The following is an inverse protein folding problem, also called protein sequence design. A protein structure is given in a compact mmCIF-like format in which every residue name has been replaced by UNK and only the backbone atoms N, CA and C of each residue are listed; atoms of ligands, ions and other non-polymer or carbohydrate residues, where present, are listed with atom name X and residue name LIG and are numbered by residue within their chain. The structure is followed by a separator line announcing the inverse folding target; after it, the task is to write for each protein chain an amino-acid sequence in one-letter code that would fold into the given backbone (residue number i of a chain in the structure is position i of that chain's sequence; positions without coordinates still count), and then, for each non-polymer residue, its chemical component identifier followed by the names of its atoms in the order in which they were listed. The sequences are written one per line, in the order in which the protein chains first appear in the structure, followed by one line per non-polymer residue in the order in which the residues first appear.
data_IF_101984981722
#
_entry.id   IF_101984981722
#
_cell.length_a   1.000
_cell.length_b   1.000
_cell.length_c   1.000
_cell.angle_alpha   90.00
_cell.angle_beta   90.00
_cell.angle_gamma   90.00
#
_symmetry.space_group_name_H-M   'P 1'
#
loop_
_entity.id
_entity.type
_entity.pdbx_description
1 polymer ?
#
# COMPACT_ATOMS: atom_id res chain seq x y z
N UNK A 1 29.11 19.77 4.56
CA UNK A 1 28.27 19.47 5.69
C UNK A 1 27.19 17.86 5.21
N UNK A 2 27.55 17.00 6.37
CA UNK A 2 26.65 15.62 6.29
C UNK A 2 25.13 16.00 6.12
N UNK A 3 24.41 15.21 5.41
CA UNK A 3 22.99 15.22 4.64
C UNK A 3 22.37 13.81 5.42
N UNK A 4 21.40 13.85 6.31
CA UNK A 4 20.91 12.26 6.24
C UNK A 4 19.10 12.72 5.81
N UNK A 5 19.09 11.96 5.10
CA UNK A 5 17.75 11.75 4.29
C UNK A 5 16.81 10.57 5.19
N UNK A 6 15.47 10.57 5.83
CA UNK A 6 14.52 9.55 6.32
C UNK A 6 13.33 9.68 5.21
N UNK A 7 13.19 8.62 4.83
CA UNK A 7 11.91 8.81 4.38
C UNK A 7 11.18 7.62 4.51
N UNK A 8 9.82 7.94 5.30
CA UNK A 8 8.69 7.06 5.69
C UNK A 8 7.15 7.69 5.09
N UNK A 9 6.59 6.99 5.02
CA UNK A 9 4.68 7.46 4.63
C UNK A 9 4.04 7.67 6.13
N UNK A 10 4.74 7.03 7.05
CA UNK A 10 4.05 6.73 8.49
C UNK A 10 4.33 8.17 8.77
N UNK A 11 5.25 8.86 8.54
CA UNK A 11 5.57 10.34 8.85
C UNK A 11 4.57 11.25 8.62
N UNK A 12 3.58 11.08 7.80
CA UNK A 12 2.24 11.90 7.38
C UNK A 12 0.80 11.82 8.07
N UNK A 13 1.20 10.80 9.16
CA UNK A 13 -0.06 10.04 10.02
C UNK A 13 0.46 10.98 11.23
N UNK A 14 1.53 11.27 11.36
CA UNK A 14 1.93 11.90 12.93
C UNK A 14 1.34 13.66 12.99
N UNK A 15 1.02 13.35 14.78
CA UNK A 15 -0.15 14.47 14.99
C UNK A 15 1.19 15.48 15.18
N UNK A 16 1.07 16.93 15.68
CA UNK A 16 2.12 18.21 16.24
C UNK A 16 2.57 17.94 16.91
N UNK A 17 2.46 17.20 18.07
CA UNK A 17 3.19 16.88 19.36
C UNK A 17 4.40 15.98 18.62
N UNK A 18 3.97 14.88 18.33
CA UNK A 18 4.94 14.02 17.57
C UNK A 18 5.77 14.94 16.59
N UNK A 19 5.24 15.70 15.84
CA UNK A 19 6.04 16.08 15.08
C UNK A 19 7.31 17.31 15.49
N UNK A 20 6.77 17.98 16.80
CA UNK A 20 6.93 18.90 18.29
C UNK A 20 8.49 18.04 18.62
N UNK A 21 8.33 16.57 19.21
CA UNK A 21 9.00 15.77 19.80
C UNK A 21 10.30 15.28 18.90
N UNK A 22 9.71 15.00 17.36
CA UNK A 22 10.95 14.86 16.72
C UNK A 22 12.21 16.19 16.47
N UNK A 23 11.44 17.08 16.09
CA UNK A 23 11.95 18.55 16.08
C UNK A 23 12.87 18.69 17.25
N UNK A 24 12.52 18.61 18.59
CA UNK A 24 12.84 18.80 19.70
C UNK A 24 14.39 17.56 20.03
N UNK A 25 14.65 16.30 19.40
CA UNK A 25 15.40 15.82 19.78
C UNK A 25 16.81 15.84 18.45
N UNK A 26 16.55 16.51 17.71
CA UNK A 26 17.19 16.70 16.40
C UNK A 26 18.07 18.11 16.45
N UNK A 27 17.88 18.44 17.72
CA UNK A 27 18.45 20.38 18.39
C UNK A 27 19.80 20.40 17.55
N UNK A 28 19.71 21.49 17.26
CA UNK A 28 21.01 21.88 15.98
C UNK A 28 21.17 21.65 15.22
N UNK A 29 20.08 21.11 14.45
CA UNK A 29 20.44 20.68 12.76
C UNK A 29 19.58 21.47 12.15
N UNK A 30 19.49 21.84 11.26
CA UNK A 30 18.39 22.10 9.67
C UNK A 30 17.14 20.91 9.52
N UNK A 31 16.44 20.94 10.07
CA UNK A 31 15.32 19.85 9.52
C UNK A 31 14.42 20.75 8.38
N UNK A 32 14.56 19.62 7.12
CA UNK A 32 13.27 19.91 6.39
C UNK A 32 12.57 18.73 6.00
N UNK A 33 10.96 19.32 5.49
CA UNK A 33 10.53 18.08 4.93
C UNK A 33 10.31 18.09 3.74
N UNK A 34 10.47 17.40 2.75
CA UNK A 34 9.59 17.16 1.56
C UNK A 34 8.69 16.30 1.39
N UNK A 35 7.19 16.57 0.73
CA UNK A 35 6.26 15.83 0.76
C UNK A 35 5.83 15.53 -1.02
N UNK A 36 5.56 14.19 -1.23
CA UNK A 36 5.47 13.94 -2.74
C UNK A 36 3.97 13.45 -2.42
N UNK A 37 3.37 14.66 -3.05
CA UNK A 37 1.80 14.40 -3.40
C UNK A 37 1.36 14.36 -4.73
N UNK A 38 0.28 13.27 -5.14
CA UNK A 38 -0.42 12.69 -6.18
C UNK A 38 -1.91 13.20 -6.06
N UNK A 39 -2.24 13.35 -7.38
CA UNK A 39 -3.64 13.48 -7.33
C UNK A 39 -4.34 12.42 -6.39
N UNK A 40 -5.42 12.55 -5.81
CA UNK A 40 -6.02 11.62 -4.88
C UNK A 40 -6.96 10.54 -5.54
N UNK A 41 -7.88 11.07 -6.71
CA UNK A 41 -8.15 10.28 -7.89
C UNK A 41 -7.63 9.01 -8.76
N UNK A 42 -6.18 9.30 -8.74
CA UNK A 42 -4.91 8.47 -8.86
C UNK A 42 -4.54 7.36 -7.78
N UNK A 43 -4.93 8.04 -6.98
CA UNK A 43 -4.89 6.92 -5.61
C UNK A 43 -5.26 5.90 -5.08
N UNK A 44 -6.97 6.00 -5.67
CA UNK A 44 -8.25 5.44 -5.10
C UNK A 44 -7.74 3.91 -5.34
N UNK A 45 -7.78 3.35 -6.84
CA UNK A 45 -7.51 2.24 -6.79
C UNK A 45 -6.17 1.51 -6.53
N UNK A 46 -5.17 2.37 -6.58
CA UNK A 46 -3.46 1.40 -5.78
C UNK A 46 -4.06 1.25 -4.38
N UNK A 47 -4.67 2.37 -3.74
CA UNK A 47 -4.94 2.33 -2.01
C UNK A 47 -5.45 1.19 -1.67
N UNK A 48 -6.78 1.18 -2.88
CA UNK A 48 -7.89 -0.07 -2.46
C UNK A 48 -6.65 -1.39 -2.40
N UNK A 49 -6.46 -1.41 -3.53
CA UNK A 49 -5.45 -2.85 -3.27
C UNK A 49 -4.65 -3.34 -2.81
N UNK A 50 -3.97 -1.91 -1.72
CA UNK A 50 -3.12 -2.01 -1.09
C UNK A 50 -3.59 -2.48 0.26
N UNK A 51 -4.70 -1.79 1.19
CA UNK A 51 -5.34 -2.53 1.65
C UNK A 51 -6.19 -3.79 1.57
N UNK A 52 -6.88 -3.64 0.71
CA UNK A 52 -6.96 -5.44 -0.01
C UNK A 52 -6.20 -6.38 0.41
N UNK A 53 -4.49 -6.19 0.00
CA UNK A 53 -3.53 -7.09 1.10
C UNK A 53 -3.30 -6.71 2.20
N UNK A 54 -4.31 -5.91 3.15
CA UNK A 54 -3.97 -6.20 4.48
C UNK A 54 -5.30 -6.55 5.03
N UNK A 55 -5.84 -7.28 3.97
CA UNK A 55 -7.41 -8.36 4.43
C UNK A 55 -8.33 -7.72 4.83
N UNK A 56 -8.71 -6.41 4.24
CA UNK A 56 -9.56 -6.43 4.05
C UNK A 56 -10.92 -6.93 3.06
N UNK A 57 -11.89 -6.78 3.62
CA UNK A 57 -13.07 -8.02 2.83
C UNK A 57 -14.26 -7.12 1.75
N UNK A 58 -14.21 -5.86 1.46
CA UNK A 58 -15.36 -4.89 0.81
C UNK A 58 -14.75 -5.10 -0.46
N UNK A 59 -15.67 -4.81 -1.14
CA UNK A 59 -15.44 -4.80 -2.44
C UNK A 59 -15.10 -3.11 -3.17
N UNK A 60 -14.62 -3.01 -4.03
CA UNK A 60 -13.68 -1.31 -4.46
C UNK A 60 -14.89 -0.65 -4.03
N UNK A 61 -16.34 -0.66 -4.89
CA UNK A 61 -17.32 0.23 -4.68
C UNK A 61 -17.88 0.87 -3.20
N UNK A 62 -17.89 -0.19 -2.20
CA UNK A 62 -18.17 -0.39 -1.11
C UNK A 62 -17.05 0.38 -0.14
N UNK A 63 -16.41 0.56 -0.76
CA UNK A 63 -14.36 0.68 -0.13
C UNK A 63 -14.60 2.29 -0.25
N UNK A 64 -15.00 2.84 -1.82
CA UNK A 64 -14.69 4.32 -2.22
C UNK A 64 -16.40 4.79 -1.39
N UNK A 65 -17.52 4.50 -1.68
CA UNK A 65 -18.23 5.26 -0.42
C UNK A 65 -17.89 5.30 1.38
N UNK A 66 -17.48 4.09 1.93
CA UNK A 66 -16.59 4.21 2.95
C UNK A 66 -15.57 5.78 3.22
N UNK A 67 -14.66 6.19 1.91
CA UNK A 67 -14.04 6.39 2.32
C UNK A 67 -14.15 7.65 1.86
N UNK A 68 -15.27 8.31 0.43
CA UNK A 68 -15.22 9.12 0.26
C UNK A 68 -16.74 10.01 0.65
N UNK A 69 -17.89 9.79 0.88
CA UNK A 69 -19.00 10.07 1.24
C UNK A 69 -18.87 11.06 2.70
N UNK A 70 -18.31 10.08 3.47
CA UNK A 70 -17.46 10.91 4.38
C UNK A 70 -16.14 10.82 4.90
N UNK A 71 -15.29 11.72 4.04
CA UNK A 71 -13.55 11.78 4.90
C UNK A 71 -13.27 12.36 6.34
N UNK A 72 -12.63 11.04 6.38
CA UNK A 72 -11.84 11.13 7.88
C UNK A 72 -13.16 10.11 8.92
N UNK A 73 -14.23 9.48 8.05
CA UNK A 73 -15.01 8.87 9.02
C UNK A 73 -15.57 7.53 8.77
N UNK A 74 -14.51 6.63 7.46
CA UNK A 74 -14.18 4.94 7.54
C UNK A 74 -13.84 4.16 8.52
N UNK A 75 -14.75 3.33 8.74
CA UNK A 75 -14.39 2.20 9.34
C UNK A 75 -14.19 1.02 9.10
N UNK A 76 -14.13 1.19 7.36
CA UNK A 76 -13.27 -0.14 6.92
C UNK A 76 -11.91 0.18 6.66
N UNK A 77 -11.42 1.50 6.56
CA UNK A 77 -10.19 1.90 6.30
C UNK A 77 -10.05 3.39 7.23
N UNK A 78 -9.61 3.26 8.60
CA UNK A 78 -9.78 4.72 9.25
C UNK A 78 -8.73 5.37 9.37
N UNK A 79 -7.51 4.92 8.55
CA UNK A 79 -5.79 5.54 8.62
C UNK A 79 -6.11 6.07 6.95
N UNK A 80 -6.69 5.33 5.74
CA UNK A 80 -6.50 6.23 5.09
C UNK A 80 -6.59 7.73 4.42
N UNK A 81 -7.27 8.69 5.89
CA UNK A 81 -7.39 10.22 5.21
C UNK A 81 -6.37 10.37 6.26
N UNK A 82 -5.10 9.91 7.11
CA UNK A 82 -4.80 10.02 8.19
C UNK A 82 -3.37 10.94 6.92
N UNK A 83 -3.24 10.27 5.84
CA UNK A 83 -2.18 10.49 4.63
C UNK A 83 -2.61 10.98 3.60
N UNK A 84 -3.97 11.50 3.67
CA UNK A 84 -4.42 11.85 2.02
C UNK A 84 -5.34 13.12 2.56
N UNK A 85 -5.29 13.92 3.46
CA UNK A 85 -5.47 15.10 3.63
C UNK A 85 -3.95 16.08 3.70
N UNK A 86 -3.68 16.01 2.69
CA UNK A 86 -2.50 16.32 2.39
C UNK A 86 -2.09 17.80 2.50
N UNK A 87 -2.84 18.84 2.50
CA UNK A 87 -3.19 20.32 3.06
C UNK A 87 -2.86 20.19 4.84
N UNK A 88 -3.83 19.36 4.97
CA UNK A 88 -3.45 19.48 6.93
C UNK A 88 -2.50 18.86 6.88
N UNK A 89 -1.89 17.89 6.58
CA UNK A 89 -0.52 17.10 6.84
C UNK A 89 0.58 18.27 6.70
N UNK A 90 0.19 19.10 5.52
CA UNK A 90 1.55 19.73 5.06
C UNK A 90 1.82 21.00 6.07
N UNK A 91 0.22 21.33 6.34
CA UNK A 91 0.22 22.47 7.51
C UNK A 91 0.61 22.16 9.24
N UNK A 92 0.28 20.74 9.24
CA UNK A 92 0.74 20.51 10.58
C UNK A 92 2.45 20.56 10.71
N UNK A 93 3.27 19.74 9.49
CA UNK A 93 4.51 20.07 9.43
C UNK A 93 4.97 21.78 9.46
N UNK A 94 4.75 22.33 8.69
CA UNK A 94 5.14 23.87 8.45
C UNK A 94 5.08 24.46 9.78
N UNK A 95 3.35 24.26 10.29
CA UNK A 95 3.61 24.68 11.88
C UNK A 95 4.93 24.91 12.90
N UNK A 96 5.23 23.30 12.57
CA UNK A 96 6.23 23.08 13.64
C UNK A 96 7.91 23.60 12.84
N UNK A 97 7.79 23.07 11.51
CA UNK A 97 9.34 23.85 10.88
C UNK A 97 9.38 25.13 10.60
N UNK A 98 8.40 25.52 9.85
CA UNK A 98 8.17 26.56 9.69
C UNK A 98 8.41 26.90 8.04
N UNK A 99 7.48 27.93 7.60
CA UNK A 99 6.55 27.18 5.81
C UNK A 99 7.91 27.24 4.72
N UNK A 100 8.69 28.24 5.01
CA UNK A 100 10.64 27.79 4.42
C UNK A 100 11.24 26.38 4.74
N UNK A 101 10.87 25.43 5.26
CA UNK A 101 11.41 24.52 5.32
C UNK A 101 10.30 23.09 5.15
N UNK A 102 9.58 23.41 4.44
CA UNK A 102 8.35 22.18 3.81
C UNK A 102 8.40 22.68 2.55
N UNK A 103 8.52 21.72 1.74
CA UNK A 103 8.13 21.38 0.29
C UNK A 103 7.40 20.34 -0.30
N UNK A 104 6.57 20.93 -1.26
CA UNK A 104 5.88 19.95 -1.48
C UNK A 104 5.83 19.99 -3.07
N UNK A 105 5.81 18.38 -3.80
CA UNK A 105 5.82 18.06 -4.92
C UNK A 105 5.15 17.23 -5.37
N UNK A 106 4.23 17.81 -6.40
CA UNK A 106 3.25 17.25 -7.11
C UNK A 106 3.79 16.02 -8.29
N UNK A 107 3.61 14.83 -7.76
CA UNK A 107 4.32 14.00 -8.96
C UNK A 107 3.19 14.31 -10.39
N UNK A 108 4.20 14.20 -11.37
CA UNK A 108 3.86 14.00 -13.02
C UNK A 108 4.05 12.89 -13.16
N UNK A 109 3.19 12.16 -13.25
CA UNK A 109 3.04 10.81 -14.00
C UNK A 109 3.32 10.51 -15.36
N UNK A 110 2.93 11.40 -16.17
CA UNK A 110 3.27 11.87 -17.37
C UNK A 110 5.14 11.60 -17.31
N UNK A 111 5.63 11.92 -16.56
CA UNK A 111 6.67 12.33 -16.70
C UNK A 111 7.60 11.90 -15.66
N UNK A 112 8.27 10.70 -15.53
CA UNK A 112 8.47 9.88 -14.64
C UNK A 112 9.77 10.31 -13.98
N UNK A 113 10.81 10.84 -14.94
CA UNK A 113 11.92 11.44 -14.73
C UNK A 113 11.46 12.87 -13.84
N UNK A 114 10.80 13.54 -13.77
CA UNK A 114 10.04 14.82 -12.83
C UNK A 114 10.78 14.36 -11.73
N UNK A 115 10.07 13.38 -10.82
CA UNK A 115 10.15 12.74 -10.17
C UNK A 115 11.46 12.89 -9.36
N UNK A 116 12.18 12.08 -10.16
CA UNK A 116 13.90 11.71 -9.66
C UNK A 116 15.13 13.13 -9.80
N UNK A 117 14.46 13.83 -10.54
CA UNK A 117 15.40 15.00 -11.20
C UNK A 117 14.65 16.55 -10.27
N UNK A 118 13.34 16.34 -9.65
CA UNK A 118 13.53 17.28 -8.29
C UNK A 118 13.99 17.10 -6.99
N UNK A 119 13.95 15.90 -7.32
CA UNK A 119 14.27 15.08 -5.66
C UNK A 119 15.85 15.36 -5.69
N UNK A 120 16.66 15.44 -6.96
CA UNK A 120 18.01 15.11 -6.98
C UNK A 120 18.68 16.78 -6.75
N UNK A 121 17.81 17.62 -7.48
CA UNK A 121 17.46 19.43 -7.34
C UNK A 121 18.07 19.62 -6.05
N UNK A 122 16.72 19.65 -4.95
CA UNK A 122 15.87 19.66 -3.82
C UNK A 122 17.18 19.12 -2.57
N UNK A 123 17.72 18.18 -3.04
CA UNK A 123 18.88 17.47 -2.22
C UNK A 123 20.29 17.96 -2.84
N UNK A 124 20.51 18.60 -3.76
CA UNK A 124 21.73 19.56 -4.21
C UNK A 124 22.17 18.05 -4.92
N UNK A 125 22.54 17.24 -5.50
CA UNK A 125 22.71 16.15 -5.71
C UNK A 125 22.90 15.94 -7.33
N UNK A 126 24.15 15.28 -7.96
CA UNK A 126 23.88 15.20 -9.62
C UNK A 126 22.97 14.82 -10.18
N UNK A 127 22.70 15.18 -11.48
CA UNK A 127 21.77 14.95 -12.49
C UNK A 127 21.91 12.95 -12.51
N UNK A 128 20.53 12.22 -12.50
CA UNK A 128 20.79 10.69 -12.25
C UNK A 128 21.25 9.83 -11.17
N UNK A 129 21.58 11.52 -9.95
CA UNK A 129 21.92 9.78 -9.17
C UNK A 129 21.41 9.08 -8.03
N UNK A 130 19.49 9.86 -7.75
CA UNK A 130 18.56 9.14 -7.62
C UNK A 130 18.12 8.70 -9.21
N UNK A 131 17.49 7.75 -9.04
CA UNK A 131 16.94 7.29 -10.54
C UNK A 131 15.77 6.11 -10.52
N UNK A 132 14.91 5.92 -11.26
CA UNK A 132 13.99 5.13 -11.57
C UNK A 132 15.28 3.34 -11.11
N UNK A 133 14.95 2.82 -10.08
CA UNK A 133 15.17 1.20 -10.49
C UNK A 133 14.44 0.23 -11.04
N UNK A 134 14.92 -0.28 -12.22
CA UNK A 134 13.52 -1.43 -12.17
C UNK A 134 13.54 -2.89 -11.25
N UNK A 135 13.31 -2.52 -10.07
CA UNK A 135 12.87 -3.60 -8.88
C UNK A 135 11.62 -4.27 -9.84
N UNK A 136 11.47 -5.50 -9.06
CA UNK A 136 10.62 -6.18 -10.03
C UNK A 136 9.33 -5.62 -9.75
N UNK A 137 8.45 -5.67 -11.13
CA UNK A 137 6.91 -4.81 -11.34
C UNK A 137 6.06 -5.18 -10.21
N UNK A 138 5.79 -4.39 -9.49
CA UNK A 138 4.76 -3.94 -7.65
C UNK A 138 3.18 -4.24 -9.15
N UNK A 139 2.84 -4.95 -9.74
CA UNK A 139 1.65 -4.60 -10.55
C UNK A 139 0.83 -4.44 -9.66
N UNK A 140 -0.10 -3.70 -10.43
CA UNK A 140 -1.55 -3.95 -9.98
C UNK A 140 -2.04 -5.22 -10.34
N UNK A 141 -3.39 -5.61 -9.34
CA UNK A 141 -3.96 -6.79 -9.37
C UNK A 141 -5.09 -6.47 -10.64
N UNK A 142 -5.78 -7.80 -11.73
CA UNK A 142 -6.77 -7.12 -12.42
C UNK A 142 -7.92 -7.86 -11.59
N UNK A 143 -8.82 -7.68 -12.45
CA UNK A 143 -10.61 -7.81 -11.34
C UNK A 143 -10.75 -9.18 -10.76
N UNK A 144 -9.88 -10.21 -11.37
CA UNK A 144 -10.10 -12.00 -10.85
C UNK A 144 -9.30 -12.14 -9.89
N UNK A 145 -8.07 -11.72 -9.85
CA UNK A 145 -6.86 -11.55 -8.82
C UNK A 145 -7.91 -10.96 -8.13
N UNK A 146 -8.58 -9.66 -8.15
CA UNK A 146 -8.99 -8.87 -6.61
C UNK A 146 -10.21 -9.17 -6.14
N UNK A 147 -10.89 -10.03 -6.89
CA UNK A 147 -12.46 -10.78 -6.53
C UNK A 147 -11.95 -12.31 -5.90
N UNK A 148 -10.86 -13.19 -6.39
CA UNK A 148 -10.10 -14.00 -5.39
C UNK A 148 -9.58 -13.84 -4.55
N UNK A 149 -8.64 -12.29 -4.27
CA UNK A 149 -8.18 -12.40 -2.79
C UNK A 149 -9.12 -11.66 -1.75
N UNK A 150 -10.57 -11.18 -2.14
CA UNK A 150 -11.73 -10.53 -1.76
C UNK A 150 -12.27 -12.11 -0.84
N UNK A 151 -12.42 -12.54 -1.53
CA UNK A 151 -13.09 -14.14 -1.06
C UNK A 151 -12.12 -15.14 -0.08
N UNK A 152 -10.42 -15.01 -0.39
CA UNK A 152 -9.16 -15.53 0.43
C UNK A 152 -9.65 -15.10 1.84
N UNK A 153 -9.60 -13.26 1.80
CA UNK A 153 -10.08 -12.61 2.66
C UNK A 153 -11.10 -13.26 3.93
N UNK A 154 -11.93 -13.18 3.35
CA UNK A 154 -13.55 -13.49 3.58
C UNK A 154 -13.28 -15.27 4.60
N UNK A 155 -12.73 -15.70 3.72
CA UNK A 155 -11.80 -17.49 3.95
C UNK A 155 -11.36 -17.22 5.41
N UNK A 156 -10.92 -16.53 4.95
CA UNK A 156 -9.02 -16.75 6.17
C UNK A 156 -9.80 -16.77 7.52
N UNK A 157 -9.33 -17.76 8.09
CA UNK A 157 -9.70 -18.08 9.50
C UNK A 157 -9.39 -17.15 10.61
N UNK A 158 -10.77 -16.58 11.32
CA UNK A 158 -10.25 -15.48 12.46
C UNK A 158 -10.22 -16.04 13.70
N UNK A 159 -9.47 -16.94 13.68
CA UNK A 159 -8.54 -17.48 14.66
C UNK A 159 -6.78 -17.62 14.60
N UNK A 160 -6.62 -17.28 13.32
CA UNK A 160 -5.11 -16.96 12.43
C UNK A 160 -4.66 -16.10 13.12
N UNK A 161 -3.08 -15.65 13.60
CA UNK A 161 -3.01 -14.59 13.77
C UNK A 161 -2.54 -13.59 12.65
N UNK A 162 -1.96 -12.43 12.87
CA UNK A 162 -1.96 -11.29 11.03
C UNK A 162 -0.63 -11.93 10.79
N UNK A 163 0.33 -12.43 11.41
CA UNK A 163 1.72 -13.09 11.26
C UNK A 163 1.50 -14.43 10.20
N UNK A 164 0.57 -14.97 10.33
CA UNK A 164 0.00 -16.14 9.51
C UNK A 164 -0.59 -15.80 8.15
N UNK A 165 -1.67 -14.43 8.51
CA UNK A 165 -1.88 -13.85 7.33
C UNK A 165 -0.86 -13.28 5.85
N UNK A 166 0.09 -12.53 6.86
CA UNK A 166 0.93 -11.88 6.21
C UNK A 166 2.06 -13.28 5.52
N UNK A 167 2.43 -14.57 6.07
CA UNK A 167 2.96 -15.45 5.13
C UNK A 167 2.22 -15.88 4.20
N UNK A 168 0.73 -16.38 4.21
CA UNK A 168 0.15 -16.94 3.61
C UNK A 168 -0.48 -16.29 2.27
N UNK A 169 -0.66 -15.40 2.92
CA UNK A 169 -1.54 -14.68 2.00
C UNK A 169 -0.45 -13.46 1.18
N UNK A 170 -0.08 -12.44 1.87
CA UNK A 170 0.90 -11.15 1.24
C UNK A 170 1.86 -12.06 1.09
N UNK A 171 2.82 -12.81 1.40
CA UNK A 171 4.16 -12.99 1.12
C UNK A 171 4.14 -14.14 -0.03
N UNK A 172 3.12 -14.88 0.50
CA UNK A 172 3.20 -16.43 -0.18
C UNK A 172 2.41 -15.92 -1.85
N UNK A 173 0.96 -15.47 -1.94
CA UNK A 173 -0.37 -15.61 -2.17
C UNK A 173 0.19 -14.56 -3.57
N UNK A 174 -0.07 -13.31 -2.87
CA UNK A 174 0.25 -12.00 -3.87
C UNK A 174 1.37 -11.42 -3.75
N UNK A 175 2.79 -11.71 -3.59
CA UNK A 175 3.79 -11.30 -3.88
C UNK A 175 4.30 -11.92 -5.29
N UNK A 176 3.88 -13.25 -5.00
CA UNK A 176 4.20 -14.56 -6.14
C UNK A 176 3.55 -13.93 -8.07
N UNK A 177 1.84 -14.00 -7.36
CA UNK A 177 1.23 -13.14 -8.03
C UNK A 177 1.39 -12.12 -8.78
N UNK A 178 2.36 -10.70 -8.10
CA UNK A 178 2.53 -9.60 -8.98
C UNK A 178 3.74 -9.96 -9.26
N UNK A 179 5.11 -10.60 -8.73
CA UNK A 179 6.14 -10.44 -9.15
C UNK A 179 6.33 -11.52 -10.00
N UNK A 180 5.85 -12.63 -10.00
CA UNK A 180 6.61 -13.91 -11.33
C UNK A 180 5.09 -14.22 -12.24
N UNK A 181 3.95 -13.80 -11.77
CA UNK A 181 2.82 -14.42 -12.82
C UNK A 181 2.12 -12.66 -13.63
N UNK A 182 3.32 -13.11 -14.76
CA UNK A 182 2.25 -12.26 -15.76
C UNK A 182 0.83 -12.35 -16.12
N UNK A 183 0.02 -11.10 -15.50
CA UNK A 183 -1.35 -11.19 -15.63
C UNK A 183 -1.57 -11.29 -17.31
N UNK A 184 -2.72 -11.81 -17.73
CA UNK A 184 -2.72 -11.99 -19.08
C UNK A 184 -3.41 -10.24 -20.12
N UNK A 185 -2.70 -10.08 -21.19
CA UNK A 185 -2.72 -9.35 -21.60
C UNK A 185 -4.69 -8.58 -21.47
N UNK A 186 -5.21 -9.62 -22.09
CA UNK A 186 -6.84 -9.13 -22.01
C UNK A 186 -7.56 -9.02 -20.57
N UNK A 187 -6.73 -9.39 -19.42
CA UNK A 187 -6.80 -9.17 -18.31
C UNK A 187 -7.80 -7.99 -18.14
N UNK A 188 -9.34 -7.74 -17.07
CA UNK A 188 -9.81 -6.45 -16.96
C UNK A 188 -9.75 -5.81 -15.93
N UNK A 189 -9.10 -4.69 -16.26
CA UNK A 189 -8.83 -3.71 -14.88
C UNK A 189 -9.63 -3.11 -14.06
N UNK A 190 -9.37 -2.62 -12.69
CA UNK A 190 -10.33 -2.01 -11.71
C UNK A 190 -10.42 -0.44 -12.37
N UNK A 191 -11.53 -0.46 -13.19
CA UNK A 191 -12.39 0.69 -13.00
C UNK A 191 -12.80 1.83 -11.43
N UNK A 192 -12.62 2.80 -12.42
CA UNK A 192 -13.21 3.96 -10.86
C UNK A 192 -14.98 4.17 -11.54
N UNK A 193 -16.02 4.42 -10.71
CA UNK A 193 -16.77 5.04 -11.27
C UNK A 193 -16.64 6.23 -11.15
N UNK A 194 -17.73 6.89 -11.84
CA UNK A 194 -17.60 8.54 -12.71
C UNK A 194 -17.76 9.21 -11.07
N UNK A 195 -18.44 8.79 -10.32
CA UNK A 195 -18.90 9.78 -9.06
C UNK A 195 -17.92 9.80 -8.28
N UNK A 196 -16.93 8.30 -7.64
CA UNK A 196 -15.54 8.56 -7.32
C UNK A 196 -14.54 9.77 -7.59
N UNK A 197 -14.36 9.37 -8.99
CA UNK A 197 -13.55 10.56 -10.04
C UNK A 197 -14.23 12.12 -9.36
N UNK A 198 -15.42 12.00 -9.95
CA UNK A 198 -16.05 13.76 -9.59
C UNK A 198 -15.48 14.02 -8.18
N UNK A 199 -16.08 13.11 -6.57
CA UNK A 199 -16.08 13.43 -5.86
C UNK A 199 -13.81 13.62 -5.28
N UNK A 200 -13.43 12.43 -6.16
CA UNK A 200 -12.10 12.75 -5.82
C UNK A 200 -11.42 13.69 -5.95
N UNK A 201 -11.63 14.74 -7.22
CA UNK A 201 -10.92 15.86 -7.72
C UNK A 201 -11.59 16.94 -6.96
N UNK A 202 -13.00 16.46 -6.12
CA UNK A 202 -13.79 17.71 -5.00
C UNK A 202 -13.01 17.78 -3.91
N UNK A 203 -12.58 16.93 -3.78
CA UNK A 203 -11.87 16.67 -2.29
C UNK A 203 -9.96 17.44 -2.84
N UNK A 204 -9.48 16.60 -4.30
CA UNK A 204 -8.70 17.53 -4.92
C UNK A 204 -8.72 18.84 -4.80
N UNK A 205 -9.08 19.91 -4.72
CA UNK A 205 -9.46 20.78 -4.98
C UNK A 205 -9.62 21.49 -3.50
N UNK A 206 -9.99 20.88 -2.75
CA UNK A 206 -9.77 20.94 -1.20
C UNK A 206 -8.54 21.35 -0.86
N UNK A 207 -7.87 19.92 -0.94
CA UNK A 207 -6.34 19.46 -0.71
C UNK A 207 -5.59 20.86 -1.64
N UNK A 208 -5.61 21.08 -2.59
CA UNK A 208 -5.38 22.20 -3.06
C UNK A 208 -4.94 23.50 -2.51
N UNK A 209 -6.16 23.65 -1.93
CA UNK A 209 -6.47 25.37 -1.46
C UNK A 209 -5.70 25.49 0.35
N UNK A 210 -5.45 24.42 0.97
CA UNK A 210 -5.08 23.78 1.87
C UNK A 210 -3.21 24.05 1.62
N UNK A 211 -2.82 23.25 0.60
CA UNK A 211 -1.92 23.50 0.45
C UNK A 211 -0.96 24.50 -0.12
N UNK A 212 -1.79 25.78 -0.76
CA UNK A 212 -1.28 26.89 -1.06
C UNK A 212 -1.59 27.87 0.28
N UNK A 213 -2.45 27.28 0.84
CA UNK A 213 -2.59 28.39 2.21
C UNK A 213 -1.50 27.95 3.46
N UNK A 214 -1.21 26.72 2.96
CA UNK A 214 0.56 26.46 3.99
C UNK A 214 1.30 27.07 4.24
N UNK A 215 1.17 27.80 2.86
CA UNK A 215 3.03 28.95 2.67
C UNK A 215 3.89 27.69 2.54
N UNK A 216 3.50 26.35 2.33
CA UNK A 216 5.14 25.74 1.78
C UNK A 216 5.35 25.85 0.28
N UNK A 217 6.58 25.61 0.20
CA UNK A 217 6.97 25.79 -1.18
C UNK A 217 6.63 24.71 -2.17
N UNK A 218 6.02 25.18 -2.97
CA UNK A 218 5.01 23.95 -3.89
C UNK A 218 6.43 23.62 -5.52
N UNK A 219 6.38 23.06 -5.63
CA UNK A 219 7.38 21.95 -7.43
C UNK A 219 6.30 21.26 -7.74
N UNK A 220 6.34 21.81 -9.28
CA UNK A 220 4.99 20.88 -10.11
C UNK A 220 3.69 21.80 -9.95
N UNK A 221 2.57 21.02 -11.16
CA UNK A 221 1.64 21.78 -11.75
C UNK A 221 0.58 21.18 -10.55
N UNK A 222 0.36 21.80 -9.19
CA UNK A 222 -1.16 21.92 -8.22
C UNK A 222 -2.11 21.48 -8.94
N UNK A 223 -2.63 22.09 -10.34
CA UNK A 223 -3.80 22.19 -10.96
C UNK A 223 -4.02 20.80 -10.78
N UNK A 224 -2.95 20.07 -10.92
CA UNK A 224 -3.30 18.54 -11.62
C UNK A 224 -3.89 17.98 -10.42
N UNK A 225 -4.24 18.24 -8.99
CA UNK A 225 -4.80 17.79 -7.97
C UNK A 225 -5.95 17.50 -7.61
N UNK A 226 -7.13 18.65 -9.11
CA UNK A 226 -8.29 18.76 -8.98
C UNK A 226 -9.07 18.47 -10.17
N UNK A 227 -8.20 18.16 -11.35
CA UNK A 227 -8.64 17.54 -13.02
C UNK A 227 -7.71 16.87 -12.85
N UNK A 228 -7.41 15.64 -12.06
CA UNK A 228 -7.07 14.20 -12.54
C UNK A 228 -8.35 13.24 -13.35
N UNK A 229 -7.54 12.37 -14.14
CA UNK A 229 -8.51 11.43 -14.88
C UNK A 229 -7.92 10.17 -15.05
N UNK A 230 -8.50 9.05 -14.13
CA UNK A 230 -8.58 7.38 -14.64
C UNK A 230 -9.19 7.08 -15.59
N UNK A 231 -9.16 5.69 -15.51
CA UNK A 231 -10.21 4.57 -16.62
C UNK A 231 -11.47 4.96 -15.79
N UNK A 232 -12.47 4.76 -16.42
CA UNK A 232 -13.38 5.41 -15.60
C UNK A 232 -14.35 3.88 -15.88
N UNK A 233 -15.49 3.55 -14.91
CA UNK A 233 -16.24 2.92 -15.40
C UNK A 233 -16.63 1.78 -13.76
N UNK A 234 -17.39 1.30 -13.87
CA UNK A 234 -17.94 0.63 -12.60
C UNK A 234 -17.22 -1.04 -12.91
N UNK A 235 -16.61 -1.04 -11.88
CA UNK A 235 -16.14 -3.08 -11.38
C UNK A 235 -17.01 -4.12 -11.76
N UNK A 236 -16.73 -5.06 -12.78
CA UNK A 236 -18.30 -5.86 -13.21
C UNK A 236 -16.60 -7.25 -12.44
N UNK A 237 -17.20 -7.96 -11.40
CA UNK A 237 -16.41 -9.07 -10.60
C UNK A 237 -16.81 -9.96 -11.63
N UNK A 238 -15.72 -10.69 -12.11
CA UNK A 238 -16.20 -12.15 -12.61
C UNK A 238 -16.70 -13.00 -11.71
N UNK A 239 -18.35 -13.60 -12.08
CA UNK A 239 -18.36 -14.51 -11.00
C UNK A 239 -18.13 -16.23 -10.93
N UNK A 240 -16.90 -16.76 -12.32
CA UNK A 240 -16.21 -17.52 -12.25
C UNK A 240 -14.83 -17.12 -12.75
N UNK A 241 -13.94 -17.74 -11.65
CA UNK A 241 -12.48 -18.19 -11.81
C UNK A 241 -12.10 -19.19 -12.49
N UNK A 242 -11.24 -19.08 -13.47
CA UNK A 242 -10.22 -19.97 -14.23
C UNK A 242 -9.72 -21.10 -13.59
N UNK A 243 -9.82 -22.29 -13.25
CA UNK A 243 -9.36 -23.03 -12.71
C UNK A 243 -8.21 -23.22 -12.86
N UNK A 244 -7.10 -22.74 -13.36
CA UNK A 244 -5.82 -22.28 -14.08
C UNK A 244 -5.44 -21.59 -12.94
N UNK A 245 -6.21 -19.99 -12.69
CA UNK A 245 -5.79 -18.98 -11.75
C UNK A 245 -5.63 -19.46 -10.36
N UNK A 246 -6.81 -20.47 -10.34
CA UNK A 246 -6.62 -21.02 -8.64
C UNK A 246 -5.82 -22.21 -8.25
N UNK A 247 -5.16 -22.69 -9.69
CA UNK A 247 -4.03 -23.72 -9.06
C UNK A 247 -3.27 -22.95 -9.32
N UNK A 248 -2.49 -21.99 -10.03
CA UNK A 248 -1.50 -21.15 -9.52
C UNK A 248 -1.30 -20.29 -8.30
N UNK A 249 -2.61 -20.21 -7.80
CA UNK A 249 -2.73 -19.16 -6.41
C UNK A 249 -2.48 -20.70 -5.61
N UNK A 250 -2.81 -21.78 -5.87
CA UNK A 250 -2.45 -22.93 -4.51
C UNK A 250 -0.88 -23.33 -4.78
N UNK A 251 -0.17 -22.98 -5.91
CA UNK A 251 0.95 -23.50 -6.13
C UNK A 251 2.39 -22.41 -5.56
N UNK A 252 1.33 -21.33 -5.46
CA UNK A 252 2.30 -20.09 -4.06
C UNK A 252 2.87 -20.61 -3.01
N UNK A 253 2.38 -22.08 -3.37
CA UNK A 253 3.02 -21.87 -1.37
C UNK A 253 4.18 -22.84 -1.84
N UNK A 254 5.29 -22.32 -1.95
CA UNK A 254 6.72 -22.45 -2.32
C UNK A 254 7.86 -22.71 -1.22
N UNK A 255 8.85 -23.32 -1.46
CA UNK A 255 9.99 -23.47 -0.16
C UNK A 255 10.95 -22.23 0.06
N UNK A 256 10.54 -21.27 -0.41
CA UNK A 256 10.46 -20.21 0.63
C UNK A 256 9.74 -19.87 1.26
N UNK A 257 8.62 -19.82 1.67
CA UNK A 257 7.76 -19.92 2.59
C UNK A 257 7.59 -20.66 3.53
N UNK A 258 8.11 -21.90 3.82
CA UNK A 258 9.20 -22.65 4.58
C UNK A 258 10.06 -22.31 5.49
N UNK A 259 11.15 -21.53 4.65
CA UNK A 259 11.93 -20.52 5.47
C UNK A 259 11.32 -19.58 6.60
N UNK A 260 10.54 -19.31 6.00
CA UNK A 260 9.80 -18.01 6.90
C UNK A 260 8.69 -18.59 8.09
N UNK A 261 8.46 -19.52 8.05
CA UNK A 261 7.77 -20.12 8.88
C UNK A 261 8.17 -19.74 10.23
N UNK A 262 7.59 -19.87 11.46
CA UNK A 262 8.05 -19.88 13.15
C UNK A 262 8.47 -20.98 13.64
N UNK A 263 9.37 -20.56 14.10
CA UNK A 263 10.50 -22.31 14.28
C UNK A 263 9.70 -22.87 15.29
N UNK A 264 8.58 -21.98 15.94
CA UNK A 264 7.70 -22.94 17.22
C UNK A 264 6.51 -23.71 15.98
N UNK A 265 6.08 -23.49 15.03
CA UNK A 265 4.94 -24.26 13.60
C UNK A 265 6.09 -25.44 13.48
N UNK A 266 7.37 -25.35 13.37
CA UNK A 266 8.26 -26.56 12.67
C UNK A 266 8.25 -26.75 13.52
N UNK A 267 8.97 -26.74 14.91
CA UNK A 267 8.47 -27.79 16.16
C UNK A 267 7.45 -28.56 16.52
N UNK A 268 6.12 -27.76 16.16
CA UNK A 268 4.72 -28.38 16.40
C UNK A 268 4.91 -29.65 15.64
N UNK A 269 4.80 -28.98 14.31
CA UNK A 269 4.67 -30.21 13.48
C UNK A 269 5.61 -31.48 13.40
N UNK A 270 7.20 -31.18 13.77
CA UNK A 270 8.09 -32.52 13.81
C UNK A 270 7.89 -33.38 15.07
N UNK A 271 7.20 -32.67 16.44
CA UNK A 271 6.83 -33.49 17.20
C UNK A 271 5.77 -34.44 16.91
N UNK A 272 4.77 -33.84 16.10
CA UNK A 272 3.18 -34.36 15.69
C UNK A 272 3.75 -35.47 14.76
N UNK A 273 4.61 -35.14 13.62
CA UNK A 273 5.52 -36.12 13.01
C UNK A 273 5.78 -37.44 13.34
N UNK A 274 6.89 -37.03 14.51
CA UNK A 274 7.57 -38.23 15.55
C UNK A 274 6.99 -38.72 16.46
N UNK A 275 5.70 -38.16 16.77
CA UNK A 275 4.56 -38.89 17.90
C UNK A 275 3.81 -39.82 16.83
N UNK A 276 3.54 -39.60 15.55
CA UNK A 276 2.77 -40.36 14.53
C UNK A 276 3.44 -41.31 14.04
N UNK A 277 4.82 -41.18 14.68
CA UNK A 277 5.25 -42.49 13.57
C UNK A 277 5.89 -43.46 14.88
N UNK A 278 5.75 -42.88 15.94
CA UNK A 278 6.43 -43.91 17.24
C UNK A 278 4.71 -45.00 17.48
N UNK A 279 3.45 -43.76 16.96
CA UNK A 279 2.18 -45.02 17.28
C UNK A 279 2.33 -45.95 15.83
N UNK A 280 2.58 -45.45 14.95
CA UNK A 280 2.38 -46.52 13.89
C UNK A 280 3.76 -48.17 14.58
N UNK A 281 5.05 -47.82 14.88
CA UNK A 281 5.53 -48.53 15.15
C UNK A 281 5.55 -49.23 16.03
N UNK A 282 4.63 -48.33 17.05
CA UNK A 282 4.29 -49.35 18.53
C UNK A 282 2.79 -50.40 18.13
N UNK A 283 2.27 -50.02 16.98
CA UNK A 283 0.93 -50.72 16.58
C UNK A 283 1.61 -51.88 15.93
N UNK A 284 2.62 -51.93 14.88
CA UNK A 284 3.23 -52.77 13.73
C UNK A 284 3.89 -54.03 15.20
N UNK A 285 4.95 -53.79 16.37
CA UNK A 285 5.11 -54.53 17.18
C UNK A 285 4.09 -54.96 17.90
N UNK A 286 2.45 -54.52 17.83
CA UNK A 286 1.91 -55.15 18.61
C UNK A 286 0.96 -56.36 18.17
N UNK A 287 1.36 -56.14 16.45
CA UNK A 287 0.34 -57.01 15.93
C UNK A 287 1.20 -58.17 15.52
N UNK A 288 2.54 -58.03 15.64
CA UNK A 288 3.90 -59.30 15.57
C UNK A 288 4.13 -60.08 17.08
N UNK A 289 3.41 -60.01 17.97
CA UNK A 289 2.97 -60.52 19.09
C UNK A 289 1.96 -61.08 19.32
#
# INVERSE_FOLDING_TARGET
SETVLLSSEFFSELDTEQIQTIFNEIKGRKIEALFTVRPLVKLLSSSYQQYLKYGITADYVTWLHSVLDKPGESKINPTFWMRHFHGQVVTKWAKVLGTGNVTVLIVDESKPEFLYDSINQYLGLPKDFIKPQKIGSNRSLNLAEIALLIELNRQFPKDRTWNEYEIFIRDGYIRRLTDEIKSPSDSAKLLTPKWAIDKGNEIGAQNKDELVASGATIIGDINTLDSASVPEGDPVYPTEIAIAHIAQAMLAFDKDLIKKLPLSWIKKSLVKRYRRKLRVQISRTRNQI
#
